data_IF_494491386540
#
_entry.id   IF_494491386540
#
_cell.length_a   1.000
_cell.length_b   1.000
_cell.length_c   1.000
_cell.angle_alpha   90.00
_cell.angle_beta   90.00
_cell.angle_gamma   90.00
#
_symmetry.space_group_name_H-M   'P 1'
#
loop_
_entity.id
_entity.type
_entity.pdbx_description
1 polymer ?
#
# COMPACT_ATOMS: atom_id res chain seq x y z
N UNK A 1 -51.98 -50.79 -13.34
CA UNK A 1 -50.31 -50.96 -14.15
C UNK A 1 -50.11 -50.01 -14.46
N UNK A 2 -50.81 -49.20 -15.40
CA UNK A 2 -51.18 -47.88 -16.14
C UNK A 2 -50.31 -47.14 -15.56
N UNK A 3 -50.76 -46.57 -14.22
CA UNK A 3 -50.58 -45.21 -12.83
C UNK A 3 -48.71 -45.79 -12.44
N UNK A 4 -48.46 -46.81 -12.73
CA UNK A 4 -47.13 -47.26 -11.65
C UNK A 4 -46.10 -46.79 -12.26
N UNK A 5 -46.17 -47.67 -13.80
CA UNK A 5 -45.39 -47.25 -15.16
C UNK A 5 -45.14 -45.64 -15.51
N UNK A 6 -45.76 -45.12 -15.44
CA UNK A 6 -45.95 -43.63 -15.46
C UNK A 6 -45.45 -42.82 -14.31
N UNK A 7 -45.48 -42.95 -12.98
CA UNK A 7 -44.36 -42.72 -12.02
C UNK A 7 -43.16 -43.12 -11.93
N UNK A 8 -42.97 -44.61 -12.75
CA UNK A 8 -41.30 -44.70 -12.56
C UNK A 8 -40.83 -44.28 -13.75
N UNK A 9 -41.52 -43.85 -14.94
CA UNK A 9 -40.74 -42.91 -15.88
C UNK A 9 -40.71 -41.57 -15.46
N UNK A 10 -41.42 -40.84 -14.80
CA UNK A 10 -41.69 -39.48 -14.63
C UNK A 10 -40.30 -39.60 -13.33
N UNK A 11 -40.06 -40.39 -12.60
CA UNK A 11 -39.14 -40.47 -11.90
C UNK A 11 -37.44 -40.73 -12.06
N UNK A 12 -37.24 -41.95 -13.35
CA UNK A 12 -36.36 -42.25 -14.02
C UNK A 12 -35.88 -40.77 -14.85
N UNK A 13 -36.79 -39.62 -14.93
CA UNK A 13 -36.27 -38.98 -15.94
C UNK A 13 -35.90 -37.45 -15.28
N UNK A 14 -36.79 -37.46 -13.86
CA UNK A 14 -36.28 -36.16 -13.34
C UNK A 14 -35.32 -36.30 -12.51
N UNK A 15 -34.61 -37.52 -12.11
CA UNK A 15 -33.49 -37.84 -11.38
C UNK A 15 -31.82 -37.22 -12.41
N UNK A 16 -32.26 -37.10 -13.50
CA UNK A 16 -31.04 -36.79 -13.92
C UNK A 16 -31.12 -35.32 -14.46
N UNK A 17 -32.78 -34.97 -14.29
CA UNK A 17 -32.58 -33.62 -14.33
C UNK A 17 -32.59 -32.22 -13.06
N UNK A 18 -32.92 -33.03 -12.28
CA UNK A 18 -32.71 -32.58 -11.06
C UNK A 18 -30.94 -32.59 -10.73
N UNK A 19 -30.12 -33.69 -10.54
CA UNK A 19 -28.70 -33.85 -11.10
C UNK A 19 -27.90 -32.97 -11.67
N UNK A 20 -28.50 -32.95 -13.31
CA UNK A 20 -27.88 -31.95 -14.10
C UNK A 20 -27.73 -30.35 -13.63
N UNK A 21 -29.52 -29.95 -12.97
CA UNK A 21 -29.45 -28.62 -12.24
C UNK A 21 -28.84 -28.41 -11.00
N UNK A 22 -28.49 -29.03 -10.72
CA UNK A 22 -27.40 -29.21 -9.25
C UNK A 22 -26.29 -29.20 -9.52
N UNK A 23 -25.82 -29.71 -10.49
CA UNK A 23 -24.18 -29.77 -10.85
C UNK A 23 -23.97 -28.44 -11.60
N UNK A 24 -24.89 -27.90 -12.45
CA UNK A 24 -24.98 -26.91 -13.42
C UNK A 24 -24.35 -25.72 -12.41
N UNK A 25 -25.52 -25.27 -11.44
CA UNK A 25 -25.56 -24.51 -10.19
C UNK A 25 -24.18 -24.67 -9.62
N UNK A 26 -23.60 -25.82 -9.04
CA UNK A 26 -22.67 -25.81 -8.07
C UNK A 26 -21.08 -25.63 -9.28
N UNK A 27 -21.20 -26.36 -10.18
CA UNK A 27 -19.60 -25.90 -11.10
C UNK A 27 -19.63 -24.44 -11.62
N UNK A 28 -21.22 -23.71 -11.64
CA UNK A 28 -21.70 -22.71 -11.94
C UNK A 28 -20.69 -21.49 -10.65
N UNK A 29 -21.14 -21.86 -9.17
CA UNK A 29 -20.57 -21.11 -7.96
C UNK A 29 -19.29 -21.14 -7.84
N UNK A 30 -18.76 -22.70 -8.15
CA UNK A 30 -17.35 -22.96 -7.96
C UNK A 30 -16.31 -22.00 -8.91
N UNK A 31 -16.76 -21.92 -10.10
CA UNK A 31 -16.01 -20.98 -11.18
C UNK A 31 -16.06 -19.57 -11.06
N UNK A 32 -17.40 -19.03 -10.41
CA UNK A 32 -17.28 -17.14 -9.95
C UNK A 32 -16.23 -17.09 -8.45
N UNK A 33 -16.48 -18.68 -7.83
CA UNK A 33 -15.33 -18.65 -6.02
C UNK A 33 -14.10 -18.52 -6.65
N UNK A 34 -13.56 -19.42 -7.57
CA UNK A 34 -12.42 -19.43 -8.30
C UNK A 34 -11.83 -18.11 -8.52
N UNK A 35 -12.66 -17.54 -9.62
CA UNK A 35 -12.29 -16.40 -10.28
C UNK A 35 -12.14 -15.42 -9.32
N UNK A 36 -12.73 -14.89 -8.12
CA UNK A 36 -12.42 -14.24 -7.01
C UNK A 36 -11.18 -14.48 -6.40
N UNK A 37 -10.98 -15.98 -5.77
CA UNK A 37 -9.60 -16.11 -5.05
C UNK A 37 -8.22 -15.73 -6.17
N UNK A 38 -8.57 -16.34 -7.44
CA UNK A 38 -7.85 -15.78 -8.54
C UNK A 38 -7.29 -14.68 -8.30
N UNK A 39 -8.33 -13.38 -8.66
CA UNK A 39 -8.03 -12.10 -8.39
C UNK A 39 -7.79 -11.16 -7.43
N UNK A 40 -7.77 -11.92 -6.02
CA UNK A 40 -7.57 -11.96 -4.69
C UNK A 40 -6.11 -11.81 -5.01
N UNK A 41 -5.59 -13.24 -4.86
CA UNK A 41 -4.21 -13.64 -5.25
C UNK A 41 -3.23 -12.75 -6.43
N UNK A 42 -3.43 -12.60 -7.33
CA UNK A 42 -3.50 -11.75 -8.23
C UNK A 42 -2.95 -9.91 -7.46
N UNK A 43 -3.60 -9.63 -6.99
CA UNK A 43 -4.15 -8.29 -6.31
C UNK A 43 -2.70 -8.57 -5.34
N UNK A 44 -2.39 -9.45 -4.45
CA UNK A 44 -1.71 -9.97 -3.36
C UNK A 44 -0.54 -9.81 -3.83
N UNK A 45 -0.22 -10.55 -4.71
CA UNK A 45 0.92 -10.63 -5.35
C UNK A 45 1.76 -9.21 -5.48
N UNK A 46 0.98 -8.53 -6.32
CA UNK A 46 0.80 -7.40 -6.88
C UNK A 46 1.10 -6.21 -5.97
N UNK A 47 0.53 -6.02 -4.90
CA UNK A 47 1.19 -5.26 -3.52
C UNK A 47 2.25 -6.07 -2.74
N UNK A 48 2.83 -6.97 -2.98
CA UNK A 48 3.35 -7.47 -1.87
C UNK A 48 4.86 -7.47 -2.51
N UNK A 49 4.95 -7.19 -4.27
CA UNK A 49 6.08 -7.07 -5.16
C UNK A 49 6.48 -5.41 -4.98
N UNK A 50 5.39 -4.64 -4.77
CA UNK A 50 5.62 -2.83 -4.81
C UNK A 50 5.88 -2.50 -3.35
N UNK A 51 5.83 -3.58 -2.68
CA UNK A 51 6.00 -3.26 -1.10
C UNK A 51 7.13 -3.34 -0.88
N UNK A 52 7.98 -4.62 -1.58
CA UNK A 52 9.11 -5.44 -1.61
C UNK A 52 10.10 -4.15 -1.90
N UNK A 53 9.43 -3.43 -3.08
CA UNK A 53 9.81 -1.79 -3.85
C UNK A 53 10.07 -0.58 -3.34
N UNK A 54 8.91 -0.61 -2.20
CA UNK A 54 8.47 0.73 -1.45
C UNK A 54 9.32 0.67 -0.65
N UNK A 55 9.43 -0.29 0.26
CA UNK A 55 10.16 -0.61 1.51
C UNK A 55 11.42 -0.34 2.09
N UNK A 56 12.39 -0.47 1.27
CA UNK A 56 13.70 0.13 1.57
C UNK A 56 13.55 1.18 1.10
N UNK A 57 13.23 1.91 0.48
CA UNK A 57 13.39 3.83 -0.22
C UNK A 57 12.46 4.36 1.04
N UNK A 58 11.59 3.48 1.57
CA UNK A 58 10.63 4.18 2.87
C UNK A 58 11.33 4.54 3.99
N UNK A 59 12.47 3.49 4.30
CA UNK A 59 13.02 3.01 5.35
C UNK A 59 14.60 4.01 4.72
N UNK A 60 15.12 4.07 4.07
CA UNK A 60 16.30 4.88 3.71
C UNK A 60 15.91 6.59 4.10
N UNK A 61 14.74 6.96 3.93
CA UNK A 61 14.22 8.11 4.03
C UNK A 61 13.92 8.40 5.64
N UNK A 62 13.20 7.57 6.35
CA UNK A 62 12.97 7.43 7.59
C UNK A 62 14.33 7.29 8.52
N UNK A 63 15.68 6.63 8.46
CA UNK A 63 16.51 6.66 8.55
C UNK A 63 17.53 7.61 8.82
N UNK A 64 18.08 8.02 7.25
CA UNK A 64 18.09 9.48 7.22
C UNK A 64 17.92 10.71 7.95
N UNK A 65 16.61 10.82 8.58
CA UNK A 65 16.29 11.49 9.28
C UNK A 65 16.01 11.56 10.53
N UNK A 66 16.39 10.48 11.00
CA UNK A 66 16.23 9.91 12.35
C UNK A 66 17.62 9.70 12.52
N UNK A 67 18.56 9.28 11.87
CA UNK A 67 20.09 8.97 11.76
C UNK A 67 20.20 7.35 12.32
N UNK A 68 19.57 6.83 11.71
CA UNK A 68 19.04 5.06 12.16
C UNK A 68 20.13 4.35 10.76
N UNK A 69 20.24 3.06 11.05
CA UNK A 69 21.05 2.47 9.91
C UNK A 69 22.44 3.45 9.44
N UNK A 70 22.08 3.59 7.76
CA UNK A 70 22.71 3.89 6.25
C UNK A 70 23.08 4.99 6.41
N UNK A 71 22.53 6.25 7.09
CA UNK A 71 22.61 7.51 7.10
C UNK A 71 23.65 8.24 6.53
N UNK A 72 24.83 7.64 6.84
CA UNK A 72 26.12 8.52 6.94
C UNK A 72 26.46 8.33 5.01
N UNK A 73 26.21 7.07 4.90
CA UNK A 73 26.38 6.79 3.35
C UNK A 73 25.77 7.47 2.15
N UNK A 74 24.19 8.10 2.81
CA UNK A 74 23.57 8.75 1.95
C UNK A 74 23.84 10.23 1.87
N UNK A 75 23.80 11.40 0.85
CA UNK A 75 24.17 12.34 0.40
C UNK A 75 22.54 12.89 0.72
N UNK A 76 22.32 14.31 0.80
CA UNK A 76 21.51 14.69 0.53
C UNK A 76 20.57 14.97 -0.73
N UNK A 77 21.54 15.50 -1.97
CA UNK A 77 21.13 14.67 -3.40
C UNK A 77 20.45 13.04 -3.45
N UNK A 78 21.41 12.60 -2.97
CA UNK A 78 20.15 10.39 -3.36
C UNK A 78 19.33 10.86 -2.17
N UNK A 79 19.10 11.30 -0.92
CA UNK A 79 18.23 11.45 -0.68
C UNK A 79 16.76 12.17 -1.34
N UNK A 80 17.19 13.48 -2.17
CA UNK A 80 15.76 14.00 -2.63
C UNK A 80 15.66 13.03 -3.61
N UNK A 81 16.79 12.11 -4.58
CA UNK A 81 16.57 10.95 -5.42
C UNK A 81 15.57 10.02 -5.17
N UNK A 82 16.06 9.81 -3.57
CA UNK A 82 14.81 8.03 -3.32
C UNK A 82 13.40 8.62 -3.14
N UNK A 83 13.53 10.09 -2.49
CA UNK A 83 12.49 10.72 -2.38
C UNK A 83 11.35 10.65 -4.11
N UNK A 84 11.95 10.72 -5.26
CA UNK A 84 11.56 11.27 -6.23
C UNK A 84 10.97 9.67 -6.89
N UNK A 85 12.10 8.72 -6.69
CA UNK A 85 11.96 7.57 -7.10
C UNK A 85 10.61 6.87 -6.42
N UNK A 86 10.60 7.05 -4.85
CA UNK A 86 9.57 6.43 -4.44
C UNK A 86 7.85 7.09 -4.33
N UNK A 87 8.13 8.33 -5.14
CA UNK A 87 6.86 8.94 -5.35
C UNK A 87 6.55 8.51 -6.24
N UNK A 88 7.06 8.45 -7.54
CA UNK A 88 7.21 8.10 -9.16
C UNK A 88 6.67 6.20 -9.03
N UNK A 89 7.08 6.09 -8.02
CA UNK A 89 6.36 4.25 -7.65
C UNK A 89 5.21 4.28 -7.50
N UNK A 90 4.96 4.95 -5.64
CA UNK A 90 3.77 4.69 -5.09
C UNK A 90 2.67 5.56 -6.40
N UNK A 91 2.84 6.57 -6.39
CA UNK A 91 1.83 7.29 -7.69
C UNK A 91 1.17 6.41 -8.73
N UNK A 92 2.42 5.75 -9.14
CA UNK A 92 1.86 4.86 -10.44
C UNK A 92 0.96 3.50 -10.14
N UNK A 93 1.16 3.28 -8.55
CA UNK A 93 0.32 2.42 -8.35
C UNK A 93 -0.10 2.09 -7.32
N UNK A 94 -0.77 3.39 -6.97
CA UNK A 94 -1.80 4.29 -5.46
C UNK A 94 -2.90 3.17 -5.67
N UNK A 95 -3.68 3.15 -7.02
CA UNK A 95 -5.27 2.70 -6.90
C UNK A 95 -5.04 0.77 -6.11
N UNK A 96 -3.99 0.67 -6.47
CA UNK A 96 -3.73 -0.73 -6.01
C UNK A 96 -3.59 -0.82 -4.21
N UNK A 97 -3.49 0.32 -3.48
CA UNK A 97 -3.20 0.19 -2.14
C UNK A 97 -4.96 1.04 -1.83
N UNK A 98 -5.18 0.81 -0.28
CA UNK A 98 -6.21 2.16 0.14
C UNK A 98 -5.96 3.55 0.20
N UNK A 99 -7.53 3.98 0.72
CA UNK A 99 -7.22 5.36 0.86
C UNK A 99 -6.14 5.87 2.29
N UNK A 100 -6.43 4.83 3.04
CA UNK A 100 -5.32 4.76 4.34
C UNK A 100 -4.18 5.13 3.94
N UNK A 101 -3.74 3.91 3.10
CA UNK A 101 -2.68 3.83 2.50
C UNK A 101 -1.74 5.16 2.33
N UNK A 102 -2.56 5.72 1.11
CA UNK A 102 -2.43 6.96 0.57
C UNK A 102 -1.99 7.72 1.53
N UNK A 103 -3.08 8.24 2.01
CA UNK A 103 -2.92 9.46 3.52
C UNK A 103 -1.80 9.21 3.95
N UNK A 104 -1.52 8.07 4.53
CA UNK A 104 -0.56 7.94 5.88
C UNK A 104 0.85 8.58 4.84
N UNK A 105 1.14 7.70 3.35
CA UNK A 105 2.30 8.03 2.53
C UNK A 105 2.20 9.47 2.39
N UNK A 106 1.27 9.90 2.27
CA UNK A 106 1.29 11.50 2.25
C UNK A 106 1.77 12.37 3.46
N UNK A 107 1.10 11.99 4.67
CA UNK A 107 1.46 12.42 6.05
C UNK A 107 3.63 11.74 6.80
N UNK A 108 3.58 10.83 5.72
CA UNK A 108 5.16 10.24 6.14
C UNK A 108 6.31 11.44 5.28
N UNK A 109 5.86 11.76 3.78
CA UNK A 109 6.59 12.52 3.30
C UNK A 109 6.41 13.97 3.74
N UNK A 110 4.85 14.67 4.17
CA UNK A 110 4.73 15.80 4.55
C UNK A 110 5.73 15.93 6.30
N UNK A 111 6.18 14.88 6.88
CA UNK A 111 6.99 15.77 7.74
C UNK A 111 8.59 15.79 7.59
N UNK A 112 9.27 14.24 6.26
CA UNK A 112 10.16 14.31 5.88
C UNK A 112 10.48 15.58 4.93
N UNK A 113 9.89 16.07 4.06
CA UNK A 113 10.25 17.33 3.18
C UNK A 113 8.83 18.35 3.05
N UNK A 114 9.70 19.34 2.98
CA UNK A 114 8.34 20.70 2.48
C UNK A 114 8.23 20.74 0.91
N UNK A 115 7.56 20.38 -0.18
CA UNK A 115 7.10 20.27 -1.44
C UNK A 115 6.66 21.10 -1.84
N UNK A 116 6.31 22.22 -1.63
CA UNK A 116 5.87 24.13 -2.28
C UNK A 116 6.34 25.03 -2.01
N UNK A 117 7.89 24.52 -2.30
CA UNK A 117 8.86 25.73 -2.25
C UNK A 117 8.92 27.19 -3.18
N UNK A 118 8.47 26.81 -4.55
CA UNK A 118 8.85 27.68 -5.76
C UNK A 118 8.09 26.36 -6.92
N UNK A 119 7.25 26.73 -8.15
CA UNK A 119 7.81 25.81 -9.16
C UNK A 119 9.00 25.74 -10.23
N UNK A 120 9.19 24.36 -9.90
CA UNK A 120 10.36 23.69 -10.67
C UNK A 120 11.70 23.72 -9.82
N UNK A 121 11.29 24.28 -8.54
CA UNK A 121 12.67 23.86 -7.25
C UNK A 121 12.16 22.23 -6.37
N UNK A 122 13.45 21.83 -6.04
CA UNK A 122 13.93 20.69 -5.52
C UNK A 122 12.63 20.61 -3.89
N UNK A 123 12.01 19.41 -3.52
CA UNK A 123 11.99 19.30 -2.05
C UNK A 123 12.62 19.46 -1.04
N UNK A 124 12.32 20.04 -0.11
CA UNK A 124 13.68 20.75 1.31
C UNK A 124 13.41 19.11 2.06
N UNK A 125 14.44 18.94 2.70
CA UNK A 125 14.39 18.05 3.86
C UNK A 125 14.39 18.65 5.00
N UNK A 126 12.91 18.48 5.75
CA UNK A 126 12.94 18.68 6.74
C UNK A 126 13.36 18.48 8.51
N UNK A 127 14.88 18.96 7.87
CA UNK A 127 15.92 18.54 9.14
C UNK A 127 16.71 19.78 9.13
N UNK A 128 18.30 19.58 9.77
CA UNK A 128 19.07 20.44 9.62
C UNK A 128 20.51 19.91 8.99
N UNK A 129 21.36 20.00 8.83
CA UNK A 129 22.61 19.42 8.17
C UNK A 129 23.91 19.71 8.57
N UNK A 130 24.08 20.06 9.44
CA UNK A 130 25.02 20.09 10.55
C UNK A 130 26.03 18.90 11.17
N UNK A 131 25.28 18.24 11.59
CA UNK A 131 25.57 16.66 11.86
C UNK A 131 25.94 15.87 10.61
N UNK A 132 25.49 16.44 9.79
CA UNK A 132 25.72 15.51 8.40
C UNK A 132 26.74 15.65 7.92
N UNK A 133 27.16 17.43 7.37
CA UNK A 133 28.66 17.67 7.10
C UNK A 133 29.48 16.88 7.95
N UNK A 134 29.28 17.77 9.24
CA UNK A 134 30.67 16.81 10.12
C UNK A 134 30.25 14.86 9.97
N UNK A 135 29.56 14.43 10.00
CA UNK A 135 29.94 12.86 9.83
C UNK A 135 30.23 12.41 8.07
N UNK A 136 30.01 13.37 7.42
CA UNK A 136 30.31 13.38 5.69
C UNK A 136 31.35 12.32 5.77
N UNK A 137 31.64 11.19 4.83
CA UNK A 137 32.98 10.50 4.23
C UNK A 137 33.31 11.38 3.46
N UNK A 138 32.79 11.84 2.34
CA UNK A 138 32.87 13.00 1.32
C UNK A 138 32.90 14.38 1.13
N UNK A 139 33.55 15.27 0.58
CA UNK A 139 33.84 16.60 0.69
C UNK A 139 32.20 16.94 0.65
N UNK A 140 32.26 18.00 1.64
CA UNK A 140 30.55 18.57 1.92
C UNK A 140 30.74 19.84 1.01
N UNK A 141 29.64 20.04 -0.12
CA UNK A 141 29.34 20.51 -0.99
C UNK A 141 28.41 22.29 -0.29
N UNK A 142 28.63 23.27 -0.69
CA UNK A 142 27.52 24.74 0.19
C UNK A 142 26.31 24.18 -0.33
N UNK A 143 26.47 24.17 -1.73
CA UNK A 143 24.79 23.57 -2.16
C UNK A 143 24.01 22.89 -1.84
N UNK A 144 24.45 22.18 -1.03
CA UNK A 144 23.54 21.11 -0.15
C UNK A 144 22.68 21.72 0.79
N UNK A 145 23.53 22.37 1.58
CA UNK A 145 22.63 23.41 2.64
C UNK A 145 21.51 23.80 2.21
N UNK A 146 21.33 23.91 1.15
CA UNK A 146 20.43 24.75 0.75
C UNK A 146 18.60 23.46 0.25
N UNK A 147 19.04 22.21 0.62
CA UNK A 147 18.42 21.41 -0.03
C UNK A 147 17.71 20.72 1.62
N UNK A 148 17.84 21.56 2.84
CA UNK A 148 17.68 21.67 4.12
C UNK A 148 16.38 22.90 4.83
N UNK A 149 15.72 22.37 5.46
CA UNK A 149 14.79 23.71 5.76
C UNK A 149 15.56 24.15 6.87
N UNK A 150 16.21 23.55 7.75
CA UNK A 150 16.75 24.03 9.08
C UNK A 150 17.95 24.52 8.65
N UNK A 151 18.49 25.62 9.30
CA UNK A 151 19.79 26.41 9.02
C UNK A 151 20.45 26.46 10.38
N UNK A 152 22.15 26.69 10.15
CA UNK A 152 22.82 26.23 11.16
C UNK A 152 22.70 27.15 12.54
N UNK A 153 22.34 26.36 13.70
CA UNK A 153 21.90 27.43 14.69
C UNK A 153 20.50 27.30 15.51
N UNK A 154 20.04 26.58 13.94
CA UNK A 154 18.76 26.11 14.36
C UNK A 154 18.53 24.85 15.23
N UNK A 155 17.93 24.67 16.39
CA UNK A 155 17.59 23.52 17.39
C UNK A 155 16.45 22.61 16.38
N UNK A 156 17.12 21.12 16.34
CA UNK A 156 16.82 20.20 16.00
C UNK A 156 15.75 19.36 16.81
N UNK A 157 14.41 19.88 16.76
CA UNK A 157 13.67 19.10 17.85
C UNK A 157 13.58 17.67 18.02
N UNK A 158 13.86 16.97 19.70
CA UNK A 158 13.79 15.85 19.46
C UNK A 158 12.44 14.54 19.11
N UNK A 159 11.34 15.75 19.27
CA UNK A 159 9.82 15.58 18.78
C UNK A 159 9.66 15.22 17.04
N UNK A 160 10.80 15.88 16.28
CA UNK A 160 10.61 15.61 14.91
C UNK A 160 10.75 14.65 14.74
N UNK A 161 11.74 13.89 14.94
CA UNK A 161 12.54 12.53 14.90
C UNK A 161 11.57 11.55 15.57
N UNK A 162 10.77 11.63 16.28
CA UNK A 162 10.04 10.87 16.78
C UNK A 162 8.54 10.62 15.80
N UNK A 163 8.05 12.37 15.54
CA UNK A 163 7.18 12.46 14.26
C UNK A 163 7.23 11.48 12.67
N UNK A 164 8.59 11.62 12.45
CA UNK A 164 8.89 10.87 11.24
C UNK A 164 8.87 9.59 11.97
N UNK A 165 9.47 9.10 12.81
CA UNK A 165 9.26 7.44 12.81
C UNK A 165 7.81 7.02 13.19
N UNK A 166 7.18 7.78 13.89
CA UNK A 166 5.60 7.60 13.77
C UNK A 166 4.84 7.54 12.62
N UNK A 167 5.39 8.30 11.46
CA UNK A 167 4.19 8.53 10.69
C UNK A 167 4.94 7.40 9.73
N UNK A 168 5.99 7.35 9.88
CA UNK A 168 6.48 5.73 9.32
C UNK A 168 5.96 4.52 9.82
N UNK A 169 5.53 4.27 10.84
CA UNK A 169 5.12 2.61 11.09
C UNK A 169 3.47 2.73 10.83
N UNK A 170 3.15 3.92 11.17
CA UNK A 170 1.78 4.09 10.90
C UNK A 170 1.42 3.90 9.11
N UNK A 171 2.71 4.26 8.21
CA UNK A 171 2.66 3.95 6.89
C UNK A 171 2.93 2.83 6.68
N UNK A 172 4.02 2.16 7.04
CA UNK A 172 4.26 0.19 7.33
C UNK A 172 2.71 -0.40 7.12
N UNK A 173 2.56 -0.24 8.43
CA UNK A 173 1.03 -0.82 9.03
C UNK A 173 -0.22 -0.78 8.36
N UNK A 174 -0.13 0.72 7.40
CA UNK A 174 -1.55 0.36 6.33
C UNK A 174 -0.92 -0.31 5.48
N UNK A 175 0.06 -0.46 4.71
CA UNK A 175 0.63 -1.41 3.55
C UNK A 175 0.74 -2.58 3.97
N UNK A 176 0.92 -3.02 5.68
CA UNK A 176 0.62 -4.26 5.57
C UNK A 176 -0.56 -4.45 5.62
N UNK A 177 -1.20 -3.39 6.46
CA UNK A 177 -3.17 -4.21 6.03
C UNK A 177 -3.90 -4.37 4.67
N UNK A 178 -3.05 -3.60 3.92
CA UNK A 178 -3.31 -3.93 2.44
C UNK A 178 -2.92 -5.32 1.58
N UNK A 179 -1.99 -5.94 2.67
CA UNK A 179 -1.56 -6.88 1.59
C UNK A 179 -2.21 -8.27 2.74
N UNK A 180 -2.35 -8.14 4.17
CA UNK A 180 -3.05 -8.90 4.88
C UNK A 180 -4.49 -8.95 5.19
N UNK A 181 -5.41 -8.11 4.36
CA UNK A 181 -6.88 -8.08 3.88
C UNK A 181 -6.94 -9.22 2.91
N UNK A 182 -7.14 -10.59 3.93
CA UNK A 182 -7.28 -11.92 3.30
C UNK A 182 -8.73 -12.01 3.29
N UNK A 183 -9.08 -11.07 3.85
CA UNK A 183 -11.01 -11.42 3.56
C UNK A 183 -11.25 -10.82 1.92
N UNK A 184 -12.47 -11.95 1.67
CA UNK A 184 -13.27 -11.78 0.39
C UNK A 184 -14.13 -10.80 0.83
N UNK A 185 -14.05 -9.62 -0.02
CA UNK A 185 -14.69 -8.66 0.51
C UNK A 185 -16.06 -9.14 0.36
N UNK A 186 -17.28 -9.29 1.75
CA UNK A 186 -18.67 -9.88 1.91
C UNK A 186 -19.12 -9.21 1.55
N UNK A 187 -18.78 -8.00 0.56
CA UNK A 187 -19.89 -6.76 0.43
C UNK A 187 -19.77 -6.20 -0.75
N UNK A 188 -20.64 -7.48 -1.85
CA UNK A 188 -21.07 -6.79 -2.65
C UNK A 188 -22.62 -7.19 -3.11
N UNK A 189 -23.23 -7.39 -1.76
CA UNK A 189 -24.75 -7.77 -2.10
C UNK A 189 -25.46 -6.62 -1.82
N UNK A 190 -25.85 -5.87 -2.64
CA UNK A 190 -26.67 -5.06 -2.82
C UNK A 190 -28.16 -4.80 -1.71
N UNK A 191 -27.29 -3.89 -0.93
CA UNK A 191 -28.60 -3.22 -0.01
C UNK A 191 -30.19 -3.46 -0.21
N UNK A 192 -30.83 -3.92 -1.39
CA UNK A 192 -31.98 -3.83 -1.65
C UNK A 192 -32.58 -5.44 -1.91
N UNK A 193 -31.95 -6.23 -1.27
CA UNK A 193 -32.80 -7.68 -1.11
C UNK A 193 -32.95 -8.35 0.30
N UNK A 194 -33.19 -7.25 1.22
CA UNK A 194 -34.35 -7.78 2.14
C UNK A 194 -35.51 -7.14 2.62
N UNK A 195 -36.30 -6.90 1.54
CA UNK A 195 -37.52 -6.41 0.84
C UNK A 195 -38.50 -7.54 1.13
N UNK A 196 -38.14 -8.53 1.37
CA UNK A 196 -39.05 -9.81 1.14
C UNK A 196 -38.94 -11.45 1.80
N UNK A 197 -38.50 -10.35 3.50
CA UNK A 197 -38.87 -11.89 4.83
C UNK A 197 -39.16 -11.09 5.41
N UNK A 198 -40.17 -11.43 5.53
CA UNK A 198 -41.82 -10.53 6.36
C UNK A 198 -41.78 -9.15 7.07
#
# INVERSE_FOLDING_TARGET
MMILNLIQTVAAVSVPIVVAIIGYKLNHRLKLFEASQWRNQELIKARLEYFGQLAPMLNDLMCYLTFIGRWKELTPPDVIAIKRDADRLFYSVAPLFSQAAVTAYQDFLGVCFTTHNRWGADARICSGFVRRREASRQPWRAEWEQLFTLQEGDAIQESSMTAVRAAYDKLLATLVDDIELLEPRDRYADSNVVVNAR
#
